data_IF_359237291754
#
_entry.id   IF_359237291754
#
_cell.length_a   1.000
_cell.length_b   1.000
_cell.length_c   1.000
_cell.angle_alpha   90.00
_cell.angle_beta   90.00
_cell.angle_gamma   90.00
#
_symmetry.space_group_name_H-M   'P 1'
#
loop_
_entity.id
_entity.type
_entity.pdbx_description
1 polymer ?
#
# COMPACT_ATOMS: atom_id res chain seq x y z
N UNK A 1 -12.13 16.61 8.28
CA UNK A 1 -11.90 16.07 6.72
C UNK A 1 -10.91 17.04 6.10
N UNK A 2 -11.96 17.97 5.39
CA UNK A 2 -11.90 18.36 4.11
C UNK A 2 -10.28 19.39 4.51
N UNK A 3 -10.73 19.87 5.51
CA UNK A 3 -9.55 21.20 5.23
C UNK A 3 -8.18 20.83 5.47
N UNK A 4 -7.92 19.48 6.11
CA UNK A 4 -6.42 18.82 6.65
C UNK A 4 -6.08 18.29 5.24
N UNK A 5 -6.99 18.02 4.35
CA UNK A 5 -6.44 17.37 3.08
C UNK A 5 -6.38 18.58 2.51
N UNK A 6 -6.92 19.72 2.41
CA UNK A 6 -6.51 21.17 1.35
C UNK A 6 -4.97 21.85 1.58
N UNK A 7 -4.75 21.59 3.19
CA UNK A 7 -3.42 22.20 3.30
C UNK A 7 -2.45 21.26 3.46
N UNK A 8 -2.06 20.03 2.67
CA UNK A 8 -1.42 19.34 2.55
C UNK A 8 -0.51 20.09 1.66
N UNK A 9 0.74 19.83 2.08
CA UNK A 9 1.99 19.81 0.88
C UNK A 9 2.79 18.50 0.93
N UNK A 10 3.94 18.37 0.08
CA UNK A 10 4.69 17.25 0.10
C UNK A 10 5.93 17.91 0.27
N UNK A 11 6.56 18.73 1.43
CA UNK A 11 7.86 19.86 1.15
C UNK A 11 9.00 19.02 1.09
N UNK A 12 9.34 17.76 1.57
CA UNK A 12 10.56 16.74 2.45
C UNK A 12 11.14 16.72 1.27
N UNK A 13 11.75 17.11 -0.09
CA UNK A 13 12.84 17.32 -0.77
C UNK A 13 12.84 18.78 -1.30
N UNK A 14 12.28 19.80 -0.49
CA UNK A 14 12.15 20.72 -0.99
C UNK A 14 12.94 22.08 0.16
N UNK A 15 14.23 22.20 -0.14
CA UNK A 15 15.08 23.11 0.62
C UNK A 15 14.87 24.73 0.75
N UNK A 16 13.95 24.95 -0.53
CA UNK A 16 13.59 26.53 -0.06
C UNK A 16 11.97 26.71 1.22
N UNK A 17 12.44 27.76 2.12
CA UNK A 17 11.31 27.82 3.23
C UNK A 17 9.92 28.09 2.65
N UNK A 18 8.39 27.48 3.09
CA UNK A 18 7.52 27.80 2.62
C UNK A 18 6.78 29.58 2.44
N UNK A 19 6.74 29.84 1.74
CA UNK A 19 6.22 31.21 1.07
C UNK A 19 4.99 31.70 2.25
N UNK A 20 4.10 30.80 2.42
CA UNK A 20 2.52 31.15 3.05
C UNK A 20 2.77 30.59 4.63
N UNK A 21 2.18 30.87 5.27
CA UNK A 21 2.04 30.57 6.92
C UNK A 21 1.36 29.58 6.80
N UNK A 22 1.87 28.38 7.95
CA UNK A 22 0.56 27.22 8.52
C UNK A 22 -0.72 27.49 9.44
N UNK A 23 -1.35 26.77 9.50
CA UNK A 23 -3.13 26.74 10.04
C UNK A 23 -2.42 25.86 11.21
N UNK A 24 -2.23 26.53 12.51
CA UNK A 24 -2.05 26.13 13.57
C UNK A 24 -3.42 25.83 14.18
N UNK A 25 -4.02 26.43 14.12
CA UNK A 25 -5.62 25.92 15.08
C UNK A 25 -6.25 26.28 13.46
N UNK A 26 -7.75 24.83 13.92
CA UNK A 26 -9.51 25.42 13.12
C UNK A 26 -9.74 25.48 14.43
N UNK A 27 -11.05 26.25 14.83
CA UNK A 27 -11.83 25.83 15.78
C UNK A 27 -13.25 25.66 14.80
N UNK A 28 -14.20 24.45 14.90
CA UNK A 28 -15.50 24.62 14.45
C UNK A 28 -16.58 24.84 15.93
N UNK A 29 -17.19 25.77 15.75
CA UNK A 29 -18.10 26.66 16.35
C UNK A 29 -19.69 26.00 16.48
N UNK A 30 -20.78 25.36 17.14
CA UNK A 30 -22.04 24.95 17.61
C UNK A 30 -22.69 25.93 18.12
N UNK A 31 -24.29 26.32 17.55
CA UNK A 31 -24.73 26.86 18.32
C UNK A 31 -25.66 25.98 19.39
N UNK A 32 -25.53 24.83 18.91
CA UNK A 32 -26.37 23.57 19.86
C UNK A 32 -25.61 22.90 20.80
N UNK A 33 -25.18 23.44 22.16
CA UNK A 33 -24.34 22.94 23.27
C UNK A 33 -24.75 21.17 22.98
N UNK A 34 -25.95 20.54 22.87
CA UNK A 34 -26.33 18.98 22.52
C UNK A 34 -25.46 18.57 21.74
N UNK A 35 -24.92 19.79 20.59
CA UNK A 35 -24.54 18.54 19.33
C UNK A 35 -23.22 18.29 19.61
N UNK A 36 -22.56 19.16 20.87
CA UNK A 36 -20.84 19.30 20.79
C UNK A 36 -20.30 17.84 21.24
N UNK A 37 -21.01 16.37 21.96
CA UNK A 37 -20.13 15.20 21.79
C UNK A 37 -19.97 14.54 20.49
N UNK A 38 -21.07 14.65 19.56
CA UNK A 38 -21.24 14.36 18.12
C UNK A 38 -20.30 15.47 17.26
N UNK A 39 -19.90 16.41 17.21
CA UNK A 39 -19.04 17.21 16.69
C UNK A 39 -17.81 16.77 17.05
N UNK A 40 -17.16 16.87 18.24
CA UNK A 40 -16.09 16.32 18.71
C UNK A 40 -15.53 15.15 18.01
N UNK A 41 -16.81 14.14 18.24
CA UNK A 41 -16.27 12.60 17.35
C UNK A 41 -16.58 12.88 16.16
N UNK A 42 -17.21 14.08 15.24
CA UNK A 42 -17.24 14.03 14.12
C UNK A 42 -15.74 14.65 13.52
N UNK A 43 -15.22 15.67 14.54
CA UNK A 43 -13.72 16.23 14.32
C UNK A 43 -12.66 15.00 14.44
N UNK A 44 -12.49 14.19 15.44
CA UNK A 44 -11.71 13.35 15.77
C UNK A 44 -11.82 12.08 14.45
N UNK A 45 -13.03 11.75 14.20
CA UNK A 45 -13.12 10.53 12.92
C UNK A 45 -12.59 11.53 11.64
N UNK A 46 -12.37 12.86 11.71
CA UNK A 46 -12.56 13.65 10.44
C UNK A 46 -10.85 13.45 10.07
N UNK A 47 -10.17 14.12 10.75
CA UNK A 47 -8.87 14.02 12.01
C UNK A 47 -7.91 12.76 10.80
N UNK A 48 -8.52 11.82 12.11
CA UNK A 48 -7.95 10.46 11.59
C UNK A 48 -7.87 10.12 10.06
N UNK A 49 -9.03 10.10 9.35
CA UNK A 49 -9.10 9.76 8.10
C UNK A 49 -8.31 10.81 7.37
N UNK A 50 -8.05 12.12 7.57
CA UNK A 50 -7.29 12.88 6.81
C UNK A 50 -5.64 12.35 6.97
N UNK A 51 -5.42 12.32 7.88
CA UNK A 51 -4.25 12.16 8.56
C UNK A 51 -3.65 10.82 7.97
N UNK A 52 -4.33 9.82 7.58
CA UNK A 52 -4.31 8.35 7.03
C UNK A 52 -4.39 8.59 5.52
N UNK A 53 -5.15 9.86 4.92
CA UNK A 53 -4.69 9.97 3.78
C UNK A 53 -3.59 10.52 3.08
N UNK A 54 -3.19 11.77 4.21
CA UNK A 54 -1.82 12.21 3.79
C UNK A 54 -1.20 11.28 4.37
N UNK A 55 -0.83 10.47 4.94
CA UNK A 55 0.10 9.11 4.67
C UNK A 55 0.23 8.49 3.58
N UNK A 56 -0.91 8.28 3.29
CA UNK A 56 -0.77 7.62 1.65
C UNK A 56 -0.32 8.42 0.86
N UNK A 57 -0.36 9.79 0.89
CA UNK A 57 -0.50 10.70 -0.15
C UNK A 57 1.38 11.21 0.12
N UNK A 58 2.04 11.15 1.06
CA UNK A 58 3.25 10.95 1.38
C UNK A 58 4.14 10.03 1.00
N UNK A 59 3.49 8.57 1.03
CA UNK A 59 4.44 7.39 0.47
C UNK A 59 4.29 7.57 -0.87
N UNK A 60 3.22 7.87 -2.02
CA UNK A 60 3.06 8.19 -3.33
C UNK A 60 4.15 8.91 -3.92
N UNK A 61 4.01 9.78 -3.06
CA UNK A 61 4.66 11.11 -3.36
C UNK A 61 6.18 11.44 -3.30
N UNK A 62 6.84 10.60 -2.39
CA UNK A 62 8.25 9.89 -2.40
C UNK A 62 8.82 9.37 -3.16
N UNK A 63 9.62 10.10 -3.92
CA UNK A 63 10.48 9.28 -5.16
C UNK A 63 11.21 8.13 -4.58
N UNK A 64 10.90 7.01 -5.77
CA UNK A 64 10.99 5.47 -5.85
C UNK A 64 12.76 5.42 -4.96
N UNK A 65 13.78 6.07 -5.38
CA UNK A 65 14.84 5.68 -4.90
C UNK A 65 14.73 5.99 -2.79
N UNK A 66 13.76 7.03 -2.97
CA UNK A 66 13.50 7.26 -1.11
C UNK A 66 12.27 6.10 -0.72
N UNK A 67 11.45 5.80 -1.65
CA UNK A 67 10.49 4.72 -1.00
C UNK A 67 10.33 3.36 -1.69
N UNK A 68 11.85 2.64 -1.12
CA UNK A 68 11.95 1.50 -1.44
C UNK A 68 10.72 0.35 -1.02
N UNK A 69 10.99 -0.69 -0.96
CA UNK A 69 10.46 -1.90 -0.82
C UNK A 69 10.66 -2.31 0.85
N UNK A 70 12.16 -1.58 1.33
CA UNK A 70 12.40 -1.84 2.50
C UNK A 70 12.12 -0.84 3.15
N UNK A 71 12.00 0.74 2.68
CA UNK A 71 11.64 1.80 3.83
C UNK A 71 10.14 1.85 3.30
N UNK A 72 9.19 0.92 2.68
CA UNK A 72 7.67 0.73 3.24
C UNK A 72 7.68 -0.23 4.38
N UNK A 73 8.13 -1.18 4.26
CA UNK A 73 8.36 -2.09 5.42
C UNK A 73 9.01 -1.53 6.75
N UNK A 74 9.78 -0.35 6.46
CA UNK A 74 10.26 0.60 7.99
C UNK A 74 8.92 1.45 7.87
N UNK A 75 8.28 1.81 7.08
CA UNK A 75 7.40 2.92 7.65
C UNK A 75 6.13 1.86 8.03
N UNK A 76 5.83 0.81 7.69
CA UNK A 76 4.71 -0.72 8.45
C UNK A 76 4.94 -0.71 10.10
N UNK A 77 6.94 -0.46 10.10
CA UNK A 77 7.15 -0.52 11.46
C UNK A 77 7.15 0.67 12.31
N UNK A 78 7.42 1.67 11.65
CA UNK A 78 6.56 3.03 12.38
C UNK A 78 5.17 2.89 12.77
N UNK A 79 4.38 2.47 11.98
CA UNK A 79 3.13 2.49 12.08
C UNK A 79 2.53 1.60 13.01
N UNK A 80 3.03 0.03 12.93
CA UNK A 80 3.01 -0.80 14.33
C UNK A 80 3.28 -0.39 15.31
N UNK A 81 4.35 0.41 15.67
CA UNK A 81 4.82 1.02 16.91
C UNK A 81 4.09 2.39 17.54
N UNK A 82 3.52 2.99 16.73
CA UNK A 82 2.53 4.31 17.14
C UNK A 82 1.22 3.54 17.17
N UNK A 83 0.48 2.85 16.46
CA UNK A 83 -0.95 2.59 16.27
C UNK A 83 -0.79 1.50 17.22
N UNK A 84 -0.26 0.76 17.42
CA UNK A 84 -0.07 -0.85 18.34
C UNK A 84 -0.70 -2.05 17.30
N UNK A 85 -0.10 -2.01 16.39
CA UNK A 85 -0.33 -3.18 14.98
C UNK A 85 0.88 -4.20 15.68
N UNK A 86 0.24 -5.33 15.20
CA UNK A 86 1.25 -6.54 15.27
C UNK A 86 1.87 -6.84 13.79
N UNK A 87 2.94 -6.27 13.84
CA UNK A 87 3.64 -6.53 12.27
C UNK A 87 5.13 -8.05 11.98
N UNK A 88 4.38 -8.72 10.92
CA UNK A 88 5.43 -9.38 10.55
C UNK A 88 5.90 -9.30 8.95
N UNK A 89 7.02 -9.02 8.97
CA UNK A 89 7.70 -8.62 7.66
C UNK A 89 8.55 -10.32 7.18
N UNK A 90 8.30 -11.07 5.89
CA UNK A 90 8.87 -11.78 5.11
C UNK A 90 9.75 -11.23 4.35
N UNK A 91 11.07 -11.88 4.56
CA UNK A 91 12.41 -11.55 4.07
C UNK A 91 12.37 -12.29 2.45
N UNK A 92 13.39 -12.59 1.85
CA UNK A 92 13.34 -13.33 0.50
C UNK A 92 13.36 -14.52 0.80
N UNK A 93 13.62 -15.45 1.81
CA UNK A 93 14.23 -16.40 1.86
C UNK A 93 12.73 -17.29 3.03
N UNK A 94 12.90 -16.57 3.66
CA UNK A 94 10.91 -16.94 4.07
C UNK A 94 9.56 -16.84 2.96
N UNK A 95 9.83 -16.05 2.07
CA UNK A 95 8.93 -16.17 0.77
C UNK A 95 9.21 -17.28 -0.03
N UNK A 96 10.52 -17.78 -0.53
CA UNK A 96 11.15 -19.11 -1.07
C UNK A 96 10.71 -19.91 0.01
N UNK A 97 10.46 -20.29 0.64
CA UNK A 97 10.23 -21.00 1.63
C UNK A 97 8.34 -21.70 1.39
N UNK A 98 8.25 -20.66 1.92
CA UNK A 98 6.99 -20.38 1.27
C UNK A 98 5.93 -20.71 -0.18
N UNK A 99 6.71 -20.44 -1.50
CA UNK A 99 6.76 -20.66 -2.41
C UNK A 99 5.78 -19.55 -2.86
N UNK A 100 6.15 -18.40 -3.00
CA UNK A 100 6.20 -17.19 -3.40
C UNK A 100 6.47 -16.91 -4.59
N UNK A 101 6.68 -17.93 -5.80
CA UNK A 101 7.18 -18.22 -6.93
C UNK A 101 6.97 -16.69 -7.77
N UNK A 102 5.64 -16.35 -7.72
CA UNK A 102 5.41 -15.24 -8.47
C UNK A 102 5.53 -13.79 -8.36
N UNK A 103 5.85 -13.94 -6.80
CA UNK A 103 6.45 -12.56 -6.37
C UNK A 103 8.05 -12.42 -6.57
N UNK A 104 8.97 -13.19 -5.92
CA UNK A 104 10.20 -13.59 -6.18
C UNK A 104 10.67 -13.61 -7.35
N UNK A 105 9.54 -13.84 -8.38
CA UNK A 105 9.46 -13.64 -9.99
C UNK A 105 10.05 -12.50 -10.45
N UNK A 106 9.19 -11.63 -9.72
CA UNK A 106 8.72 -9.94 -10.17
C UNK A 106 10.25 -9.00 -9.55
N UNK A 107 10.63 -9.51 -7.98
CA UNK A 107 12.00 -9.21 -8.05
C UNK A 107 13.02 -9.18 -8.21
N UNK A 108 13.08 -10.54 -8.82
CA UNK A 108 14.58 -10.74 -9.42
C UNK A 108 15.35 -9.72 -9.99
N UNK A 109 14.37 -8.85 -10.99
CA UNK A 109 15.19 -7.92 -11.72
C UNK A 109 15.72 -6.79 -10.64
N UNK A 110 15.51 -6.30 -9.37
CA UNK A 110 15.87 -5.22 -8.73
C UNK A 110 16.98 -6.16 -7.56
N UNK A 111 17.76 -4.95 -7.55
CA UNK A 111 18.77 -4.97 -6.40
C UNK A 111 18.15 -4.62 -4.74
N UNK A 112 16.97 -3.97 -5.05
CA UNK A 112 16.04 -3.97 -3.58
C UNK A 112 15.79 -5.28 -3.06
N UNK A 113 16.00 -5.45 -2.22
CA UNK A 113 15.14 -6.95 -1.51
C UNK A 113 13.74 -6.52 -1.15
N UNK A 114 12.99 -7.69 -2.30
CA UNK A 114 11.39 -8.12 -1.78
C UNK A 114 11.37 -7.89 -0.32
N UNK A 115 10.13 -7.15 -0.04
CA UNK A 115 9.48 -7.18 1.04
C UNK A 115 7.90 -8.05 1.29
N UNK A 116 7.56 -9.21 2.25
CA UNK A 116 5.96 -9.32 2.61
C UNK A 116 5.58 -8.58 3.72
N UNK A 117 4.82 -7.55 3.44
CA UNK A 117 4.49 -7.15 4.89
C UNK A 117 3.10 -7.16 5.59
N UNK A 118 2.79 -7.69 6.50
CA UNK A 118 1.98 -8.32 7.31
C UNK A 118 1.57 -7.56 8.41
N UNK A 119 0.56 -6.79 8.46
CA UNK A 119 0.02 -6.25 9.60
C UNK A 119 -1.32 -6.67 10.08
N UNK A 120 -1.42 -6.45 11.47
CA UNK A 120 -3.05 -7.25 12.32
C UNK A 120 -3.48 -6.06 13.17
N UNK A 121 -4.22 -5.96 13.22
CA UNK A 121 -5.59 -4.78 14.22
C UNK A 121 -6.39 -5.99 14.91
N UNK A 122 -6.32 -6.03 16.35
CA UNK A 122 -7.25 -7.18 16.52
C UNK A 122 -8.32 -6.15 17.59
N UNK A 123 -9.21 -5.96 16.85
CA UNK A 123 -10.51 -5.19 17.75
C UNK A 123 -11.59 -5.79 18.32
N UNK A 124 -11.99 -7.47 17.36
CA UNK A 124 -12.81 -8.43 18.09
C UNK A 124 -12.46 -9.12 19.22
N UNK A 125 -13.31 -9.61 19.67
CA UNK A 125 -13.16 -11.08 20.65
C UNK A 125 -12.53 -12.38 20.46
N UNK A 126 -12.60 -12.45 19.43
CA UNK A 126 -12.15 -13.59 18.10
C UNK A 126 -10.32 -13.78 17.88
N UNK A 127 -10.30 -14.90 17.89
CA UNK A 127 -9.18 -14.39 16.99
C UNK A 127 -9.47 -14.73 15.24
N UNK A 128 -10.35 -15.06 14.56
CA UNK A 128 -10.41 -14.77 13.27
C UNK A 128 -10.18 -13.47 12.47
N UNK A 129 -9.95 -13.73 11.26
CA UNK A 129 -9.47 -12.94 10.39
C UNK A 129 -11.40 -12.33 10.10
N UNK A 130 -11.50 -10.80 10.22
CA UNK A 130 -12.72 -10.48 9.41
C UNK A 130 -12.61 -10.28 8.73
N UNK A 131 -11.49 -8.87 8.20
CA UNK A 131 -11.70 -8.15 6.70
C UNK A 131 -9.80 -8.64 6.28
N UNK A 132 -9.68 -8.59 5.24
CA UNK A 132 -7.99 -8.56 5.01
C UNK A 132 -8.23 -8.06 3.52
N UNK A 133 -7.34 -6.92 4.13
CA UNK A 133 -6.78 -5.71 2.56
C UNK A 133 -5.55 -6.07 2.52
N UNK A 134 -5.22 -5.93 1.04
CA UNK A 134 -4.35 -6.53 0.27
C UNK A 134 -3.58 -5.53 -0.41
N UNK A 135 -2.68 -4.73 -0.48
CA UNK A 135 -2.08 -3.60 -1.84
C UNK A 135 -0.97 -3.89 -2.30
N UNK A 136 -1.21 -3.39 -3.78
CA UNK A 136 -0.21 -3.79 -4.50
C UNK A 136 0.96 -2.62 -4.22
N UNK A 137 2.03 -3.25 -3.92
CA UNK A 137 3.22 -2.41 -3.78
C UNK A 137 4.42 -2.90 -4.31
N UNK A 138 4.03 -2.04 -5.73
CA UNK A 138 5.11 -1.97 -6.40
C UNK A 138 5.78 -0.50 -6.46
N UNK A 139 7.02 -0.16 -5.96
CA UNK A 139 7.45 0.95 -5.71
C UNK A 139 8.11 1.69 -6.86
N UNK A 140 8.75 0.71 -8.08
CA UNK A 140 8.75 1.39 -9.20
C UNK A 140 8.30 0.94 -10.67
N UNK A 141 7.99 0.93 -10.94
CA UNK A 141 7.63 0.03 -12.53
C UNK A 141 7.77 0.65 -13.46
N UNK A 142 9.13 -0.03 -14.26
CA UNK A 142 9.48 0.26 -15.63
C UNK A 142 8.94 -0.66 -16.49
N UNK A 143 8.22 -2.08 -16.33
CA UNK A 143 7.70 -2.90 -16.86
C UNK A 143 8.33 -4.22 -17.14
N UNK A 144 9.48 -4.28 -16.63
CA UNK A 144 10.49 -5.10 -16.39
C UNK A 144 11.36 -4.88 -18.50
N UNK A 145 11.75 -6.34 -18.46
CA UNK A 145 11.75 -6.62 -19.57
C UNK A 145 10.90 -5.86 -20.90
N UNK A 146 9.70 -5.89 -20.58
CA UNK A 146 8.35 -5.51 -20.81
C UNK A 146 8.73 -4.12 -21.18
N UNK A 147 9.38 -3.51 -21.23
CA UNK A 147 9.67 -1.87 -21.03
C UNK A 147 9.25 -1.21 -21.14
N UNK A 148 8.34 -0.26 -20.70
CA UNK A 148 7.54 1.13 -20.54
C UNK A 148 7.83 2.52 -21.70
N UNK A 149 7.65 2.84 -22.43
CA UNK A 149 7.85 4.26 -22.66
C UNK A 149 8.59 5.55 -21.96
N UNK A 150 9.08 5.87 -22.20
CA UNK A 150 9.69 6.89 -21.03
C UNK A 150 8.73 8.06 -20.55
N UNK A 151 8.01 8.20 -21.77
CA UNK A 151 7.40 9.20 -21.66
C UNK A 151 6.63 8.66 -19.97
N UNK A 152 5.97 9.66 -18.97
CA UNK A 152 5.37 9.64 -17.57
C UNK A 152 5.91 8.04 -16.97
N UNK A 153 7.33 7.59 -17.23
CA UNK A 153 7.92 6.76 -16.22
C UNK A 153 8.23 6.87 -14.67
N UNK A 154 8.34 8.42 -14.83
CA UNK A 154 8.58 9.04 -13.43
C UNK A 154 7.49 9.08 -12.87
N UNK A 155 5.99 8.89 -13.61
CA UNK A 155 4.51 8.70 -12.67
C UNK A 155 4.93 6.97 -11.75
N UNK A 156 5.32 6.39 -12.66
CA UNK A 156 5.48 4.87 -12.16
C UNK A 156 5.64 4.56 -10.32
N UNK A 157 6.50 5.51 -9.85
CA UNK A 157 6.94 5.64 -8.58
C UNK A 157 5.64 5.32 -7.59
N UNK A 158 4.66 5.87 -7.91
CA UNK A 158 2.78 5.51 -7.40
C UNK A 158 2.34 4.56 -8.00
N UNK A 159 3.02 3.43 -8.22
CA UNK A 159 2.37 2.18 -8.21
C UNK A 159 2.56 1.45 -7.03
N UNK A 160 2.72 1.83 -6.09
CA UNK A 160 2.29 1.07 -4.40
C UNK A 160 1.25 2.06 -3.99
N UNK A 161 0.65 2.57 -4.83
CA UNK A 161 -0.43 3.69 -4.27
C UNK A 161 -1.50 2.90 -3.17
N UNK A 162 -1.92 1.04 -3.78
CA UNK A 162 -2.60 0.39 -3.40
C UNK A 162 -2.05 0.06 -2.15
N UNK A 163 -0.45 -0.12 -2.00
CA UNK A 163 -0.31 -0.54 -0.84
C UNK A 163 -0.04 0.61 0.40
N UNK A 164 -0.29 1.65 -0.22
CA UNK A 164 0.15 2.56 0.63
C UNK A 164 -1.73 2.93 1.02
N UNK A 165 -2.23 3.28 0.18
CA UNK A 165 -3.82 2.95 0.56
C UNK A 165 -4.01 1.87 1.92
N UNK A 166 -3.88 0.65 1.28
CA UNK A 166 -3.81 -0.31 2.90
C UNK A 166 -3.01 -0.15 4.13
N UNK A 167 -1.81 0.15 4.01
CA UNK A 167 -1.37 0.40 5.13
C UNK A 167 -1.62 1.99 5.90
N UNK A 168 -2.31 3.23 5.13
CA UNK A 168 -2.98 3.71 5.78
C UNK A 168 -4.15 3.32 5.79
N UNK A 169 -5.31 2.56 5.30
CA UNK A 169 -6.72 2.12 5.65
C UNK A 169 -6.22 1.61 7.58
N UNK A 170 -5.15 0.58 7.54
CA UNK A 170 -5.34 -0.08 8.69
C UNK A 170 -4.83 0.51 9.81
N UNK A 171 -3.65 1.88 9.74
CA UNK A 171 -3.80 2.70 10.59
C UNK A 171 -4.86 3.78 11.43
N UNK A 172 -5.63 4.17 10.24
CA UNK A 172 -6.89 4.85 10.54
C UNK A 172 -7.64 3.68 11.23
N UNK A 173 -8.24 2.53 11.21
CA UNK A 173 -8.38 1.43 11.63
C UNK A 173 -8.35 1.50 12.95
N UNK A 174 -6.93 1.23 13.54
CA UNK A 174 -5.96 1.07 14.27
C UNK A 174 -6.66 2.09 15.65
N UNK A 175 -6.58 3.24 15.15
CA UNK A 175 -6.72 4.53 15.75
C UNK A 175 -8.53 4.92 16.24
N UNK A 176 -9.42 4.06 15.09
CA UNK A 176 -10.98 4.56 14.93
C UNK A 176 -11.36 3.76 16.51
N UNK A 177 -10.74 2.29 16.33
CA UNK A 177 -10.79 1.07 17.53
C UNK A 177 -12.07 -0.09 17.03
N UNK A 178 -12.55 -0.32 15.84
CA UNK A 178 -13.64 -0.62 15.54
C UNK A 178 -13.33 -2.13 16.10
N UNK A 179 -14.59 -2.85 16.60
CA UNK A 179 -14.34 -4.35 17.08
C UNK A 179 -14.83 -4.97 15.66
N UNK A 180 -13.50 -5.31 15.10
CA UNK A 180 -13.31 -5.81 14.35
C UNK A 180 -11.74 -6.80 14.48
N UNK A 181 -11.39 -7.78 13.50
CA UNK A 181 -10.02 -8.22 13.40
C UNK A 181 -9.65 -7.88 11.77
N UNK A 182 -8.47 -7.25 11.44
CA UNK A 182 -7.73 -7.22 9.90
C UNK A 182 -6.81 -7.30 9.86
N UNK A 183 -6.53 -8.16 8.62
CA UNK A 183 -5.51 -8.31 8.55
C UNK A 183 -5.06 -7.10 7.45
N UNK A 184 -3.82 -6.77 6.84
CA UNK A 184 -3.38 -5.94 5.71
C UNK A 184 -2.29 -6.46 5.45
N UNK A 185 -1.66 -7.00 4.45
CA UNK A 185 -1.04 -7.69 3.37
C UNK A 185 -0.34 -6.59 2.26
N UNK A 186 1.07 -6.58 2.29
CA UNK A 186 1.55 -5.43 1.01
C UNK A 186 2.75 -6.35 0.62
N UNK A 187 2.79 -7.20 -0.60
CA UNK A 187 3.68 -7.67 -1.36
C UNK A 187 4.48 -6.47 -1.80
N UNK A 188 5.50 -5.86 -1.66
CA UNK A 188 6.12 -5.09 -1.85
C UNK A 188 7.48 -5.06 -2.77
N UNK A 189 7.87 -4.88 -4.00
CA UNK A 189 9.14 -5.08 -4.68
C UNK A 189 9.21 -3.89 -5.91
N UNK A 190 10.51 -3.58 -6.65
CA UNK A 190 10.17 -3.15 -7.91
C UNK A 190 10.31 -4.28 -9.04
N UNK A 191 9.58 -3.52 -10.17
CA UNK A 191 9.85 -3.99 -11.71
C UNK A 191 11.21 -3.61 -12.73
N UNK A 192 11.94 -3.66 -12.37
CA UNK A 192 13.38 -3.56 -13.25
C UNK A 192 14.17 -4.41 -14.48
N UNK A 193 14.69 -4.03 -15.64
CA UNK A 193 14.87 -4.98 -16.34
C UNK A 193 16.57 -5.01 -15.80
N UNK A 194 17.03 -6.14 -15.58
CA UNK A 194 18.60 -7.00 -15.26
C UNK A 194 18.61 -7.89 -15.92
N UNK A 195 20.28 -8.67 -15.74
CA UNK A 195 20.60 -9.65 -16.12
C UNK A 195 20.33 -10.68 -15.39
N UNK A 196 18.48 -10.29 -14.22
CA UNK A 196 18.14 -11.79 -13.60
C UNK A 196 16.92 -12.09 -13.87
N UNK A 197 16.36 -10.88 -14.94
CA UNK A 197 15.09 -9.70 -14.87
C UNK A 197 13.79 -11.31 -15.48
N UNK A 198 12.69 -11.46 -14.58
CA UNK A 198 11.59 -12.14 -15.61
C UNK A 198 11.68 -11.80 -16.95
N UNK A 199 11.68 -12.84 -17.67
CA UNK A 199 11.26 -12.83 -19.17
C UNK A 199 9.92 -12.98 -20.33
N UNK A 200 9.84 -12.24 -20.68
CA UNK A 200 8.41 -13.36 -21.50
C UNK A 200 8.76 -14.49 -21.89
N UNK A 201 7.51 -15.33 -21.54
CA UNK A 201 7.71 -16.83 -21.89
C UNK A 201 8.15 -17.71 -20.92
N UNK A 202 8.97 -16.69 -19.96
CA UNK A 202 8.86 -17.68 -18.37
C UNK A 202 7.61 -18.41 -17.91
N UNK A 203 7.93 -19.38 -16.67
CA UNK A 203 6.62 -19.94 -16.47
C UNK A 203 7.18 -19.88 -14.56
N UNK A 204 6.10 -19.29 -14.05
CA UNK A 204 6.07 -19.38 -12.67
C UNK A 204 5.58 -20.29 -11.95
N UNK A 205 5.74 -20.88 -10.87
CA UNK A 205 4.94 -21.19 -9.91
C UNK A 205 4.60 -20.14 -8.61
N UNK A 206 3.49 -20.30 -8.50
CA UNK A 206 2.47 -19.49 -7.45
C UNK A 206 2.41 -20.30 -6.05
N UNK A 207 2.33 -19.41 -5.27
CA UNK A 207 2.46 -20.33 -3.85
C UNK A 207 0.71 -20.90 -3.48
N UNK A 208 0.17 -20.86 -4.06
CA UNK A 208 -1.14 -22.25 -4.56
C UNK A 208 -0.59 -23.31 -5.23
N UNK A 209 0.55 -23.01 -5.83
CA UNK A 209 0.76 -24.42 -6.60
C UNK A 209 0.42 -24.17 -7.71
N UNK A 210 0.01 -22.94 -8.57
CA UNK A 210 -0.60 -23.21 -9.68
C UNK A 210 0.74 -22.25 -10.90
N UNK A 211 0.96 -22.89 -11.99
CA UNK A 211 1.59 -22.25 -12.70
C UNK A 211 1.22 -21.18 -13.83
N UNK A 212 2.30 -20.28 -13.81
CA UNK A 212 1.73 -18.81 -14.36
C UNK A 212 3.03 -18.43 -16.03
N UNK A 213 2.37 -18.84 -17.08
CA UNK A 213 3.35 -18.01 -18.05
C UNK A 213 2.92 -16.62 -18.30
N UNK A 214 4.10 -16.12 -18.25
CA UNK A 214 4.72 -14.52 -18.24
C UNK A 214 4.44 -14.26 -19.79
N UNK A 215 3.58 -13.65 -20.24
CA UNK A 215 3.08 -12.95 -21.37
C UNK A 215 4.10 -11.42 -21.92
N UNK A 216 3.70 -10.81 -20.30
CA UNK A 216 4.25 -9.37 -20.12
C UNK A 216 4.58 -9.45 -19.02
N UNK A 217 5.70 -8.51 -18.39
CA UNK A 217 6.27 -8.70 -17.49
C UNK A 217 5.88 -6.91 -16.94
N UNK A 218 4.90 -6.49 -17.88
CA UNK A 218 4.43 -5.39 -17.56
C UNK A 218 3.41 -5.72 -16.79
N UNK A 219 2.78 -6.55 -16.39
CA UNK A 219 1.77 -7.35 -15.93
C UNK A 219 2.18 -7.76 -14.49
N UNK A 220 3.10 -7.23 -14.13
CA UNK A 220 3.83 -7.92 -12.99
C UNK A 220 3.13 -7.51 -11.43
N UNK A 221 1.92 -6.82 -11.15
CA UNK A 221 1.08 -6.39 -10.13
C UNK A 221 0.37 -7.39 -10.16
N UNK A 222 -0.20 -8.20 -10.50
CA UNK A 222 -1.28 -9.55 -10.73
C UNK A 222 -0.38 -10.55 -10.24
N UNK A 223 0.82 -10.29 -10.65
CA UNK A 223 1.48 -12.18 -9.89
C UNK A 223 2.34 -11.55 -8.59
N UNK A 224 2.47 -10.64 -7.66
CA UNK A 224 2.98 -10.40 -6.33
C UNK A 224 1.33 -10.28 -5.44
N UNK A 225 0.39 -10.21 -6.44
CA UNK A 225 -1.09 -10.31 -5.51
C UNK A 225 -1.21 -11.68 -5.39
N UNK A 226 -1.05 -12.28 -6.95
CA UNK A 226 -1.40 -13.55 -6.29
C UNK A 226 -1.21 -14.75 -5.33
N UNK A 227 0.35 -14.31 -4.89
CA UNK A 227 1.29 -14.85 -3.86
C UNK A 227 0.59 -14.08 -2.59
N UNK A 228 -0.23 -12.71 -2.77
CA UNK A 228 -0.73 -12.38 -1.37
C UNK A 228 -1.90 -12.89 -1.35
N UNK A 229 -2.53 -13.01 -1.80
CA UNK A 229 -4.03 -13.46 -1.72
C UNK A 229 -4.17 -15.35 -1.88
N UNK A 230 -2.87 -15.83 -1.74
CA UNK A 230 -2.72 -17.19 -1.70
C UNK A 230 -2.31 -17.57 -0.14
N UNK A 231 -1.78 -16.13 0.29
CA UNK A 231 -1.26 -16.16 1.54
C UNK A 231 -2.53 -15.86 2.10
N UNK A 232 -3.46 -14.84 2.41
CA UNK A 232 -4.34 -14.48 3.11
C UNK A 232 -4.91 -15.78 2.90
N UNK A 233 -5.59 -15.99 2.14
CA UNK A 233 -6.53 -17.40 2.33
C UNK A 233 -5.73 -18.46 3.00
N UNK A 234 -4.58 -18.50 3.14
CA UNK A 234 -4.03 -19.82 4.10
C UNK A 234 -4.34 -19.57 5.47
N UNK A 235 -4.73 -18.02 5.47
CA UNK A 235 -4.83 -17.55 7.08
C UNK A 235 -6.73 -17.54 7.20
N UNK A 236 -7.45 -17.78 6.23
CA UNK A 236 -8.68 -18.03 6.56
C UNK A 236 -9.13 -16.62 6.80
N UNK A 237 -8.93 -15.30 6.45
CA UNK A 237 -9.83 -14.47 6.16
C UNK A 237 -11.29 -14.46 5.44
N UNK A 238 -12.53 -14.02 6.19
CA UNK A 238 -13.55 -14.18 5.65
C UNK A 238 -13.72 -13.31 4.32
N UNK A 239 -13.56 -12.16 4.57
CA UNK A 239 -13.42 -11.58 3.17
C UNK A 239 -12.76 -10.91 2.93
N UNK A 240 -12.01 -10.88 1.57
CA UNK A 240 -10.75 -10.47 1.01
C UNK A 240 -10.79 -9.10 0.15
N UNK A 241 -10.21 -7.98 0.03
CA UNK A 241 -10.20 -6.34 -0.91
C UNK A 241 -8.75 -6.50 -1.10
N UNK A 242 -8.55 -6.23 -2.53
CA UNK A 242 -7.32 -5.90 -3.23
C UNK A 242 -7.61 -4.27 -3.44
N UNK A 243 -6.27 -3.63 -3.28
CA UNK A 243 -6.38 -2.54 -3.77
C UNK A 243 -5.19 -2.03 -5.05
N UNK A 244 -5.19 -1.63 -6.36
CA UNK A 244 -3.98 -2.01 -7.05
C UNK A 244 -4.23 -0.53 -8.02
N UNK A 245 -2.84 -0.09 -8.06
CA UNK A 245 -2.83 0.64 -9.42
C UNK A 245 -2.51 -0.61 -10.64
N UNK A 246 -3.72 -1.27 -11.25
CA UNK A 246 -3.30 -2.51 -11.76
C UNK A 246 -3.45 -2.25 -13.56
N UNK A 247 -4.03 -1.29 -14.24
CA UNK A 247 -4.53 -1.67 -15.03
C UNK A 247 -4.39 -0.02 -15.61
N UNK A 248 -3.62 0.63 -16.56
CA UNK A 248 -3.88 1.53 -17.50
C UNK A 248 -5.52 1.41 -18.08
N UNK A 249 -6.13 0.44 -18.82
CA UNK A 249 -7.37 0.06 -19.21
C UNK A 249 -8.52 1.22 -18.35
N UNK A 250 -8.30 0.74 -17.11
CA UNK A 250 -9.26 1.63 -15.89
C UNK A 250 -9.14 3.38 -16.16
N UNK A 251 -8.13 3.81 -16.78
CA UNK A 251 -8.50 5.10 -16.76
C UNK A 251 -8.95 5.38 -18.34
N UNK A 252 -9.10 4.42 -19.29
CA UNK A 252 -9.54 4.62 -20.28
C UNK A 252 -11.50 4.65 -20.53
N UNK A 253 -11.90 3.39 -18.78
CA UNK A 253 -13.23 3.07 -18.92
C UNK A 253 -14.06 4.17 -17.98
N UNK A 254 -13.08 4.46 -17.00
CA UNK A 254 -13.84 5.18 -15.77
C UNK A 254 -13.26 6.74 -15.75
N UNK A 255 -12.04 7.32 -16.20
CA UNK A 255 -11.67 8.21 -16.26
C UNK A 255 -10.45 8.39 -14.60
N UNK A 256 -10.79 9.71 -13.87
CA UNK A 256 -10.18 9.70 -12.79
C UNK A 256 -10.57 10.32 -11.40
N UNK A 257 -11.81 9.90 -11.97
CA UNK A 257 -12.85 10.37 -10.67
C UNK A 257 -13.62 8.67 -10.00
N UNK A 258 -13.86 8.04 -10.22
CA UNK A 258 -14.35 6.75 -10.21
C UNK A 258 -13.28 5.42 -10.28
N UNK A 259 -13.03 4.80 -9.19
CA UNK A 259 -12.07 3.91 -8.60
C UNK A 259 -13.17 2.41 -8.88
#
# INVERSE_FOLDING_TARGET
RGRLLGVYSFRRHITKEAEYGEIKQLLIVSSDESGLPALEQGCYKGKVMAEATNLARDMVNEPANHMTPSQMAETARRLAETCGLELNVLEREQMQELGMGALLGVAQGSRQPPKFVVLHYRGGDSSEIDVALVGKGITFDSGGISIKPSAKMDEMKGDMAGGAAVMAAISAIAQLKPKINVMAVIPATENLPSENALKPGDVLTAMSGKTIEIISTDAEGRLILADALGYVRKFGAKFMIDVATLTGAMRIALGDVCT
#
